data_IF_523229293846
#
_entry.id   IF_523229293846
#
_cell.length_a   1.000
_cell.length_b   1.000
_cell.length_c   1.000
_cell.angle_alpha   90.00
_cell.angle_beta   90.00
_cell.angle_gamma   90.00
#
_symmetry.space_group_name_H-M   'P 1'
#
loop_
_entity.id
_entity.type
_entity.pdbx_description
1 polymer ?
#
# COMPACT_ATOMS: atom_id res chain seq x y z
N UNK A 1 14.14 1.58 7.43
CA UNK A 1 12.82 1.22 6.54
C UNK A 1 11.58 2.05 6.90
N UNK A 2 11.09 2.09 8.02
CA UNK A 2 10.06 2.53 8.68
C UNK A 2 10.33 4.11 9.16
N UNK A 3 11.65 4.51 9.16
CA UNK A 3 11.93 6.29 9.42
C UNK A 3 11.88 6.70 7.93
N UNK A 4 11.99 6.00 6.92
CA UNK A 4 11.68 6.50 5.31
C UNK A 4 10.32 6.78 5.26
N UNK A 5 9.64 6.02 5.30
CA UNK A 5 8.04 5.99 5.36
C UNK A 5 7.30 7.15 5.81
N UNK A 6 7.57 7.04 7.31
CA UNK A 6 7.15 8.39 8.26
C UNK A 6 7.66 9.60 7.55
N UNK A 7 9.14 9.89 7.21
CA UNK A 7 9.33 10.78 6.39
C UNK A 7 8.76 11.56 5.67
N UNK A 8 8.18 10.25 4.59
CA UNK A 8 7.19 10.84 3.49
C UNK A 8 5.90 11.16 3.40
N UNK A 9 5.53 10.60 4.72
CA UNK A 9 3.67 10.38 4.59
C UNK A 9 3.85 12.13 5.40
N UNK A 10 3.16 13.16 5.07
CA UNK A 10 3.35 14.30 5.87
C UNK A 10 2.05 15.26 5.25
N UNK A 11 1.02 16.21 5.91
CA UNK A 11 0.16 16.77 5.58
C UNK A 11 0.68 17.84 4.84
N UNK A 12 -0.40 18.56 4.48
CA UNK A 12 0.06 19.75 3.15
C UNK A 12 -0.68 21.08 3.85
N UNK A 13 -2.07 21.18 4.20
CA UNK A 13 -2.01 22.56 4.76
C UNK A 13 -2.51 22.23 5.97
N UNK A 14 -2.60 21.82 7.06
CA UNK A 14 -3.01 21.49 8.61
C UNK A 14 -2.44 20.27 9.08
N UNK A 15 -1.61 20.47 10.49
CA UNK A 15 -1.61 19.24 10.75
C UNK A 15 -2.56 18.23 11.05
N UNK A 16 -2.48 17.05 10.66
CA UNK A 16 -3.57 16.20 11.12
C UNK A 16 -3.60 15.43 12.15
N UNK A 17 -4.13 15.30 13.42
CA UNK A 17 -4.42 14.53 14.23
C UNK A 17 -5.71 13.56 14.17
N UNK A 18 -4.80 12.06 15.03
CA UNK A 18 -5.82 11.24 15.09
C UNK A 18 -5.36 10.24 15.66
N UNK A 19 -6.57 9.01 16.17
CA UNK A 19 -5.93 8.04 17.07
C UNK A 19 -4.77 7.01 16.12
N UNK A 20 -3.56 6.67 16.46
CA UNK A 20 -2.66 5.75 15.58
C UNK A 20 -2.76 4.15 16.88
N UNK A 21 -2.18 3.17 15.95
CA UNK A 21 -2.12 2.09 16.44
C UNK A 21 -0.48 1.91 16.89
N UNK A 22 -0.18 2.25 18.32
CA UNK A 22 0.83 1.89 19.10
C UNK A 22 1.84 0.43 19.35
N UNK A 23 1.37 -0.32 18.52
CA UNK A 23 2.09 -2.18 18.04
C UNK A 23 2.90 -2.75 19.32
N UNK A 24 3.42 -1.60 20.24
CA UNK A 24 4.74 -2.37 20.89
C UNK A 24 3.83 -1.92 22.50
N UNK A 25 3.33 -1.14 22.79
CA UNK A 25 2.41 -0.95 23.91
C UNK A 25 1.17 -2.13 23.59
N UNK A 26 0.59 -1.97 22.31
CA UNK A 26 -1.00 -2.74 21.82
C UNK A 26 -1.93 -1.64 22.62
N UNK A 27 -1.68 -0.46 22.21
CA UNK A 27 -2.60 1.05 22.50
C UNK A 27 -3.37 1.96 21.67
N UNK A 28 -4.18 2.19 21.69
CA UNK A 28 -4.17 3.65 20.39
C UNK A 28 -3.91 4.86 21.54
N UNK A 29 -2.82 5.65 20.66
CA UNK A 29 -2.41 6.84 21.09
C UNK A 29 -2.57 7.64 19.91
N UNK A 30 -2.55 8.93 20.40
CA UNK A 30 -2.47 10.28 19.83
C UNK A 30 -1.26 10.56 18.40
N UNK A 31 -1.69 10.60 17.50
CA UNK A 31 -0.48 11.11 16.61
C UNK A 31 -1.06 12.11 15.74
N UNK A 32 -0.04 13.26 15.38
CA UNK A 32 0.20 13.96 14.69
C UNK A 32 0.78 13.95 13.45
N UNK A 33 0.23 13.68 12.20
CA UNK A 33 1.30 14.19 10.75
C UNK A 33 1.48 15.41 10.83
N UNK A 34 2.99 16.33 11.04
CA UNK A 34 3.08 17.21 10.72
C UNK A 34 3.08 18.02 9.38
N UNK A 35 2.50 18.98 9.18
CA UNK A 35 2.74 20.01 7.09
C UNK A 35 4.36 19.60 6.97
N UNK A 36 4.01 19.15 5.77
CA UNK A 36 5.13 19.09 4.85
C UNK A 36 5.56 20.24 4.35
N UNK A 37 7.32 20.79 4.34
CA UNK A 37 7.96 21.86 3.81
C UNK A 37 7.51 21.38 2.25
N UNK A 38 8.00 22.34 1.44
CA UNK A 38 7.85 22.45 -0.12
C UNK A 38 9.07 21.16 -0.49
N UNK A 39 10.20 21.47 0.20
CA UNK A 39 11.21 20.65 -0.51
C UNK A 39 11.26 18.97 0.09
N UNK A 40 10.07 18.89 1.74
CA UNK A 40 9.67 17.40 1.92
C UNK A 40 8.71 17.18 0.78
N UNK A 41 8.09 17.78 -0.06
CA UNK A 41 6.81 17.69 -0.91
C UNK A 41 8.16 17.04 -2.77
N UNK A 42 8.79 17.59 -2.58
CA UNK A 42 10.07 17.80 -3.92
C UNK A 42 10.49 16.77 -3.71
N UNK A 43 10.94 15.88 -2.49
CA UNK A 43 11.66 14.80 -2.21
C UNK A 43 10.88 13.47 -1.99
N UNK A 44 9.05 13.63 -1.48
CA UNK A 44 8.72 12.45 -1.70
C UNK A 44 8.50 12.25 -3.15
N UNK A 45 7.97 13.17 -3.92
CA UNK A 45 7.95 12.78 -5.14
C UNK A 45 8.80 12.23 -6.36
N UNK A 46 9.86 12.73 -5.85
CA UNK A 46 11.51 12.24 -6.90
C UNK A 46 11.83 11.06 -6.15
N UNK A 47 11.61 10.56 -4.81
CA UNK A 47 11.56 8.92 -4.49
C UNK A 47 10.50 8.04 -4.78
N UNK A 48 8.80 8.28 -4.85
CA UNK A 48 8.00 7.66 -4.81
C UNK A 48 7.51 8.35 -5.84
N UNK A 49 7.51 8.78 -6.80
CA UNK A 49 6.77 8.79 -8.50
C UNK A 49 7.37 7.82 -9.03
N UNK A 50 7.31 8.49 -10.31
CA UNK A 50 7.51 7.49 -11.44
C UNK A 50 8.40 7.76 -11.96
N UNK A 51 9.65 8.59 -12.00
CA UNK A 51 10.92 8.74 -12.21
C UNK A 51 11.73 7.41 -11.92
N UNK A 52 11.96 7.07 -11.37
CA UNK A 52 12.80 5.34 -11.45
C UNK A 52 12.46 4.63 -12.06
N UNK A 53 11.20 4.44 -12.18
CA UNK A 53 10.15 3.54 -13.09
C UNK A 53 10.48 4.19 -14.13
N UNK A 54 10.18 5.18 -14.81
CA UNK A 54 10.62 5.54 -16.39
C UNK A 54 11.79 5.06 -16.73
N UNK A 55 13.37 5.75 -15.83
CA UNK A 55 14.58 5.74 -16.10
C UNK A 55 14.27 3.92 -16.06
N UNK A 56 13.94 3.00 -15.59
CA UNK A 56 14.73 1.35 -15.88
C UNK A 56 13.76 1.03 -17.27
N UNK A 57 12.52 1.66 -17.49
CA UNK A 57 11.87 1.45 -19.02
C UNK A 57 13.05 2.12 -20.07
N UNK A 58 13.48 3.35 -19.77
CA UNK A 58 14.72 3.48 -20.86
C UNK A 58 15.76 2.79 -21.29
N UNK A 59 15.98 2.52 -19.98
CA UNK A 59 17.56 1.24 -19.43
C UNK A 59 17.05 0.43 -20.62
N UNK A 60 16.32 -0.88 -19.76
CA UNK A 60 15.48 -1.61 -20.61
C UNK A 60 15.87 -1.64 -21.98
N UNK A 61 14.94 -0.74 -22.53
CA UNK A 61 14.98 -0.31 -24.23
C UNK A 61 16.38 -0.26 -24.88
N UNK A 62 17.09 0.81 -24.28
CA UNK A 62 18.16 1.08 -24.48
C UNK A 62 19.14 -0.23 -24.79
N UNK A 63 18.99 -0.90 -24.23
CA UNK A 63 19.52 -2.26 -23.60
C UNK A 63 18.71 -3.55 -24.73
N UNK A 64 17.91 -3.33 -25.44
CA UNK A 64 17.30 -4.31 -26.25
C UNK A 64 16.63 -5.14 -25.01
N UNK A 65 16.07 -5.04 -24.27
CA UNK A 65 15.73 -5.63 -23.28
C UNK A 65 14.34 -6.25 -22.99
N UNK A 66 13.39 -5.21 -24.29
CA UNK A 66 11.99 -5.17 -23.95
C UNK A 66 11.62 -6.38 -25.20
N UNK A 67 10.71 -6.80 -24.70
CA UNK A 67 9.97 -7.69 -25.81
C UNK A 67 8.77 -7.00 -26.25
N UNK A 68 8.53 -7.65 -27.72
CA UNK A 68 6.90 -6.93 -28.36
C UNK A 68 5.78 -7.49 -27.45
N UNK A 69 5.37 -6.17 -27.23
CA UNK A 69 4.00 -6.53 -26.35
C UNK A 69 4.15 -6.50 -24.74
N UNK A 70 5.36 -5.90 -24.44
CA UNK A 70 5.75 -6.03 -22.83
C UNK A 70 5.04 -5.18 -22.05
N UNK A 71 4.52 -5.66 -20.71
CA UNK A 71 3.38 -5.02 -19.53
C UNK A 71 4.25 -4.55 -18.52
N UNK A 72 4.24 -3.14 -18.32
CA UNK A 72 5.06 -3.19 -16.89
C UNK A 72 3.64 -2.25 -15.78
N UNK A 73 4.08 -2.66 -14.82
CA UNK A 73 3.10 -2.19 -13.80
C UNK A 73 3.60 -1.35 -12.59
N UNK A 74 3.45 -0.29 -12.15
CA UNK A 74 4.01 0.25 -10.42
C UNK A 74 2.61 -0.11 -9.71
N UNK A 75 2.20 -0.27 -8.47
CA UNK A 75 1.47 -0.46 -7.41
C UNK A 75 1.40 0.97 -7.36
N UNK A 76 0.08 1.42 -6.87
CA UNK A 76 -0.71 2.63 -6.32
C UNK A 76 -1.38 2.87 -5.10
N UNK A 77 -1.59 3.57 -4.05
CA UNK A 77 -2.80 3.30 -3.47
C UNK A 77 -3.39 4.75 -3.64
N UNK A 78 -5.03 4.91 -2.90
CA UNK A 78 -5.48 5.93 -3.27
C UNK A 78 -6.34 5.93 -1.56
N UNK A 79 -7.23 5.11 -1.00
CA UNK A 79 -7.37 4.82 0.38
C UNK A 79 -9.20 5.09 0.06
N UNK A 80 -9.67 5.75 1.15
CA UNK A 80 -10.74 5.92 1.52
C UNK A 80 -10.93 7.91 1.88
N UNK A 81 -11.98 8.63 1.32
CA UNK A 81 -11.92 9.82 1.96
C UNK A 81 -11.60 10.26 3.48
N UNK A 82 -11.68 9.23 3.93
CA UNK A 82 -11.71 9.80 5.56
C UNK A 82 -9.35 9.34 6.18
N UNK A 83 -9.22 8.93 4.85
CA UNK A 83 -7.52 8.63 4.96
C UNK A 83 -7.21 9.25 3.88
N UNK A 84 -7.86 10.89 2.93
CA UNK A 84 -7.52 11.39 2.05
C UNK A 84 -6.62 12.45 2.64
N UNK A 85 -6.29 13.28 3.81
CA UNK A 85 -5.39 14.33 4.76
C UNK A 85 -3.76 13.23 4.80
N UNK A 86 -3.73 12.15 4.75
CA UNK A 86 -3.01 11.13 5.14
C UNK A 86 -2.03 10.97 3.44
N UNK A 87 -3.06 10.19 3.05
CA UNK A 87 -2.38 9.96 1.47
C UNK A 87 -2.59 11.18 0.12
N UNK A 88 -3.87 11.15 -0.04
CA UNK A 88 -3.77 11.79 -1.02
C UNK A 88 -3.58 12.99 -1.52
N UNK A 89 -3.84 13.80 -0.46
CA UNK A 89 -3.88 15.29 -0.15
C UNK A 89 -2.23 15.13 0.55
N UNK A 90 -1.56 14.75 0.84
CA UNK A 90 -0.75 14.58 1.81
C UNK A 90 0.48 14.50 0.60
N UNK A 91 1.86 14.61 0.86
CA UNK A 91 2.94 14.09 0.39
C UNK A 91 2.93 13.27 -0.78
N UNK A 92 2.73 12.34 -0.15
CA UNK A 92 2.73 10.86 -0.77
C UNK A 92 1.92 10.43 -2.18
N UNK A 93 0.64 11.58 -1.80
CA UNK A 93 -0.47 11.71 -3.14
C UNK A 93 -0.20 12.34 -4.05
N UNK A 94 0.79 13.39 -4.11
CA UNK A 94 1.72 14.06 -5.09
C UNK A 94 2.18 13.31 -5.71
N UNK A 95 3.33 12.38 -5.16
CA UNK A 95 3.86 11.48 -5.79
C UNK A 95 2.88 10.23 -6.76
N UNK A 96 1.99 9.88 -6.26
CA UNK A 96 0.97 9.51 -6.59
C UNK A 96 0.75 9.70 -7.92
N UNK A 97 0.09 10.95 -7.96
CA UNK A 97 -0.41 12.10 -9.16
C UNK A 97 0.65 11.73 -10.20
N UNK A 98 2.55 11.95 -9.87
CA UNK A 98 3.52 11.80 -10.63
C UNK A 98 3.43 10.57 -11.40
N UNK A 99 3.47 9.24 -10.72
CA UNK A 99 3.43 7.71 -11.06
C UNK A 99 2.75 8.29 -11.82
N UNK A 100 1.23 8.38 -12.22
CA UNK A 100 0.02 8.20 -12.65
C UNK A 100 0.39 8.83 -14.07
N UNK A 101 0.88 10.47 -14.39
CA UNK A 101 1.42 10.43 -15.02
C UNK A 101 2.45 10.25 -15.80
N UNK A 102 3.16 9.20 -15.05
CA UNK A 102 4.30 8.60 -15.86
C UNK A 102 4.04 7.87 -16.34
N UNK A 103 2.89 6.80 -15.81
CA UNK A 103 2.63 5.73 -16.56
C UNK A 103 2.36 5.93 -18.19
N UNK A 104 1.66 7.31 -18.53
CA UNK A 104 1.27 7.91 -20.03
C UNK A 104 1.94 8.12 -20.21
N UNK A 105 3.32 8.93 -19.72
CA UNK A 105 4.54 8.66 -20.56
C UNK A 105 5.12 7.61 -21.01
N UNK A 106 5.28 6.51 -19.94
CA UNK A 106 5.70 5.21 -20.30
C UNK A 106 4.82 3.97 -21.92
N UNK A 107 3.41 4.89 -21.67
CA UNK A 107 2.97 4.35 -22.45
C UNK A 107 3.28 4.89 -24.06
N UNK A 108 3.30 6.17 -24.19
CA UNK A 108 3.78 7.18 -25.15
C UNK A 108 5.40 5.93 -25.70
N UNK A 109 6.18 6.16 -24.76
CA UNK A 109 7.48 5.67 -24.90
C UNK A 109 7.70 3.80 -25.27
N UNK A 110 6.57 2.89 -25.30
CA UNK A 110 6.54 1.85 -25.03
C UNK A 110 5.71 1.56 -27.24
N UNK A 111 4.93 2.36 -27.39
CA UNK A 111 3.77 2.16 -28.26
C UNK A 111 4.51 1.87 -29.53
N UNK A 112 5.76 1.91 -30.18
CA UNK A 112 6.34 1.50 -31.15
C UNK A 112 6.32 -0.12 -31.06
N UNK A 113 6.67 -0.80 -29.77
CA UNK A 113 6.90 -2.50 -29.85
C UNK A 113 5.25 -2.81 -29.30
N UNK A 114 4.28 -2.00 -29.20
CA UNK A 114 2.92 -2.21 -28.62
C UNK A 114 2.75 -2.74 -27.29
N UNK A 115 4.06 -1.95 -26.19
CA UNK A 115 3.74 -2.14 -24.74
C UNK A 115 3.26 -1.11 -24.17
N UNK A 116 2.65 -1.51 -23.10
CA UNK A 116 1.73 -1.18 -22.40
C UNK A 116 2.38 -0.70 -20.42
N UNK A 117 1.90 0.37 -20.43
CA UNK A 117 1.90 0.78 -19.18
C UNK A 117 0.90 0.89 -18.19
N UNK A 118 1.18 -0.11 -17.12
CA UNK A 118 -0.98 0.22 -16.09
C UNK A 118 -0.25 0.78 -14.34
N UNK A 119 -1.19 1.09 -14.11
CA UNK A 119 -1.22 1.62 -13.01
C UNK A 119 -2.05 0.30 -11.86
N UNK A 120 -1.77 -0.35 -10.90
CA UNK A 120 -2.26 -0.71 -9.68
C UNK A 120 -2.48 -0.11 -8.76
N UNK A 121 -4.07 0.22 -8.71
CA UNK A 121 -4.32 1.15 -7.07
C UNK A 121 -4.79 0.09 -6.23
N UNK A 122 -3.96 -0.40 -5.64
CA UNK A 122 -4.20 -1.80 -4.69
C UNK A 122 -5.25 -1.38 -3.20
N UNK A 123 -5.36 -2.51 -2.78
CA UNK A 123 -5.92 -2.13 -0.82
C UNK A 123 -5.12 -2.00 0.10
N UNK A 124 -5.34 -1.36 1.33
CA UNK A 124 -4.46 -1.17 2.16
C UNK A 124 -4.39 -2.52 2.80
N UNK A 125 -3.20 -2.82 2.91
CA UNK A 125 -2.82 -4.00 3.31
C UNK A 125 -1.45 -3.98 4.71
N UNK A 126 -1.74 -4.75 5.74
CA UNK A 126 -0.19 -5.19 6.84
C UNK A 126 0.72 -5.07 5.96
N UNK A 127 1.75 -4.09 5.89
CA UNK A 127 2.98 -4.04 5.31
C UNK A 127 4.22 -3.58 6.04
N UNK A 128 5.11 -3.43 5.95
CA UNK A 128 6.29 -2.90 6.81
C UNK A 128 6.28 -1.20 6.36
N UNK A 129 5.84 -1.20 5.25
CA UNK A 129 5.45 0.56 4.94
C UNK A 129 4.17 0.89 5.52
N UNK A 130 3.44 0.22 5.46
CA UNK A 130 1.94 0.79 5.75
C UNK A 130 1.42 0.68 7.40
N UNK A 131 2.32 -0.30 7.91
CA UNK A 131 2.23 -0.48 9.36
C UNK A 131 3.07 0.82 10.29
N UNK A 132 3.71 1.89 9.49
CA UNK A 132 4.46 3.10 9.65
C UNK A 132 3.67 4.38 9.90
N UNK A 133 2.44 4.89 9.17
CA UNK A 133 1.93 5.59 8.63
C UNK A 133 1.16 5.76 9.30
N UNK A 134 1.26 6.96 9.95
CA UNK A 134 0.12 7.61 11.51
C UNK A 134 -0.84 7.17 10.88
N UNK A 135 -1.95 6.93 11.81
CA UNK A 135 -3.20 6.39 12.11
C UNK A 135 -4.22 5.67 10.60
N UNK A 136 -3.09 5.23 9.72
CA UNK A 136 -3.65 3.85 8.74
C UNK A 136 -3.81 2.70 9.40
N UNK A 137 -2.93 1.95 10.54
CA UNK A 137 -3.54 1.39 11.06
C UNK A 137 -4.72 0.77 11.79
N UNK A 138 -5.11 1.94 11.74
CA UNK A 138 -6.52 2.26 13.01
C UNK A 138 -7.33 1.60 12.03
N UNK A 139 -7.11 2.32 10.60
CA UNK A 139 -7.92 2.45 9.43
C UNK A 139 -8.16 0.63 8.84
N UNK A 140 -6.96 0.02 9.00
CA UNK A 140 -6.24 -1.26 8.48
C UNK A 140 -7.33 -2.54 9.25
N UNK A 141 -7.20 -1.97 11.16
CA UNK A 141 -7.59 -2.68 11.38
C UNK A 141 -9.34 -3.15 11.72
N UNK A 142 -9.73 -2.05 11.28
CA UNK A 142 -11.30 -1.89 11.19
C UNK A 142 -11.80 -2.44 9.81
N UNK A 143 -11.08 -1.91 8.58
CA UNK A 143 -11.42 -2.44 7.41
C UNK A 143 -11.18 -4.05 7.40
N UNK A 144 -10.02 -4.01 8.15
CA UNK A 144 -10.01 -5.87 7.97
C UNK A 144 -10.73 -6.87 8.69
N UNK A 145 -11.27 -6.07 9.93
CA UNK A 145 -12.63 -6.68 10.35
C UNK A 145 -13.95 -6.80 9.82
N UNK A 146 -14.32 -5.91 9.26
CA UNK A 146 -15.37 -5.73 8.01
C UNK A 146 -15.33 -6.35 6.52
N UNK A 147 -14.11 -6.53 6.09
CA UNK A 147 -14.07 -7.24 5.23
C UNK A 147 -13.79 -8.87 5.07
N UNK A 148 -13.64 -9.06 6.49
CA UNK A 148 -13.26 -10.84 7.10
C UNK A 148 -14.36 -11.03 7.24
N UNK A 149 -15.42 -10.43 7.59
CA UNK A 149 -16.88 -10.64 8.27
C UNK A 149 -17.91 -10.35 6.37
N UNK A 150 -17.84 -9.74 5.36
CA UNK A 150 -18.31 -10.19 4.79
C UNK A 150 -17.29 -11.42 3.33
N UNK A 151 -16.43 -11.65 4.41
CA UNK A 151 -15.53 -12.53 2.71
C UNK A 151 -15.09 -12.12 2.15
N UNK A 152 -14.95 -10.93 2.27
CA UNK A 152 -14.11 -9.67 1.05
C UNK A 152 -12.69 -9.44 1.37
N UNK A 153 -11.84 -10.14 2.09
CA UNK A 153 -10.65 -9.65 3.07
C UNK A 153 -9.70 -10.13 1.86
N UNK A 154 -8.63 -9.89 1.88
CA UNK A 154 -7.39 -10.16 0.85
C UNK A 154 -6.43 -9.58 1.28
N UNK A 155 -5.01 -10.62 2.08
CA UNK A 155 -3.63 -10.24 2.08
C UNK A 155 -3.04 -10.17 0.64
N UNK A 156 -1.41 -9.98 0.51
CA UNK A 156 -1.13 -9.49 -0.26
C UNK A 156 -0.71 -10.48 -1.88
N UNK A 157 -0.71 -11.91 -1.24
CA UNK A 157 -0.52 -12.65 -2.03
C UNK A 157 -2.28 -13.00 -2.93
N UNK A 158 -3.21 -12.69 -2.02
CA UNK A 158 -4.23 -13.12 -2.70
C UNK A 158 -4.35 -11.77 -3.39
N UNK A 159 -4.48 -10.96 -3.19
CA UNK A 159 -4.45 -9.56 -4.35
C UNK A 159 -3.85 -9.83 -5.52
N UNK A 160 -2.12 -10.04 -5.51
CA UNK A 160 -1.80 -10.15 -6.50
C UNK A 160 -2.11 -11.16 -7.28
N UNK A 161 -2.49 -12.44 -6.82
CA UNK A 161 -3.14 -13.61 -7.89
C UNK A 161 -4.22 -13.00 -8.31
N UNK A 162 -5.06 -12.13 -7.89
CA UNK A 162 -6.01 -11.35 -8.86
C UNK A 162 -5.90 -10.50 -9.66
N UNK A 163 -5.17 -9.85 -9.41
CA UNK A 163 -4.71 -8.80 -10.35
C UNK A 163 -3.77 -9.16 -11.43
N UNK A 164 -2.96 -10.18 -11.40
CA UNK A 164 -2.55 -11.09 -12.36
C UNK A 164 -3.83 -11.91 -13.26
N UNK A 165 -4.39 -13.09 -12.62
CA UNK A 165 -5.09 -14.08 -12.84
C UNK A 165 -6.64 -13.22 -13.67
N UNK A 166 -6.94 -12.47 -12.71
CA UNK A 166 -8.27 -11.92 -13.40
C UNK A 166 -8.47 -10.44 -13.88
N UNK A 167 -7.16 -9.71 -13.73
CA UNK A 167 -7.49 -8.29 -14.07
C UNK A 167 -6.14 -7.59 -15.24
N UNK A 168 -5.00 -8.73 -15.22
CA UNK A 168 -4.01 -8.49 -16.32
C UNK A 168 -3.91 -9.69 -17.38
N UNK A 169 -4.33 -10.76 -17.10
CA UNK A 169 -4.08 -11.92 -17.92
C UNK A 169 -4.99 -12.93 -17.71
N UNK A 170 -6.26 -12.35 -17.36
CA UNK A 170 -7.50 -12.79 -17.30
C UNK A 170 -8.03 -12.79 -18.90
N UNK A 171 -9.40 -13.43 -19.49
CA UNK A 171 -10.12 -13.78 -20.58
C UNK A 171 -10.65 -12.42 -20.95
N UNK A 172 -10.63 -11.43 -20.26
CA UNK A 172 -10.94 -10.09 -21.09
C UNK A 172 -10.05 -9.09 -21.39
N UNK A 173 -8.83 -10.26 -20.89
CA UNK A 173 -7.35 -9.11 -21.22
C UNK A 173 -7.53 -7.90 -19.92
N UNK A 174 -6.96 -6.90 -20.24
CA UNK A 174 -6.57 -5.85 -19.07
C UNK A 174 -7.94 -5.30 -18.66
N UNK A 175 -8.53 -5.30 -17.44
CA UNK A 175 -9.42 -4.50 -16.77
C UNK A 175 -8.98 -3.52 -16.40
N UNK A 176 -9.21 -2.20 -16.62
CA UNK A 176 -9.00 -0.88 -15.76
C UNK A 176 -10.19 0.22 -16.07
N UNK A 177 -10.17 1.25 -15.31
CA UNK A 177 -11.25 2.24 -15.17
C UNK A 177 -11.05 3.13 -16.14
N UNK A 178 -12.00 4.13 -16.21
CA UNK A 178 -11.46 5.23 -17.04
C UNK A 178 -10.60 6.05 -16.70
N UNK A 179 -9.73 5.82 -16.07
CA UNK A 179 -8.13 6.65 -16.06
C UNK A 179 -7.04 5.53 -16.60
N UNK A 180 -7.49 4.37 -16.86
CA UNK A 180 -6.47 3.45 -17.00
C UNK A 180 -5.79 3.09 -15.63
N UNK A 181 -6.51 3.25 -14.71
CA UNK A 181 -5.94 2.74 -13.28
C UNK A 181 -6.55 1.20 -13.39
N UNK A 182 -5.64 0.19 -13.23
CA UNK A 182 -6.44 -1.10 -12.55
C UNK A 182 -6.74 -1.27 -11.30
N UNK A 183 -8.11 -1.10 -11.20
CA UNK A 183 -8.78 -1.55 -9.42
C UNK A 183 -8.81 -2.31 -8.46
N UNK A 184 -7.63 -2.81 -7.93
CA UNK A 184 -7.62 -3.48 -6.84
C UNK A 184 -8.28 -3.27 -5.61
N UNK A 185 -8.58 -2.29 -5.04
CA UNK A 185 -9.55 -1.27 -4.04
C UNK A 185 -10.72 -1.20 -4.32
N UNK A 186 -11.35 -1.63 -5.11
CA UNK A 186 -12.66 -2.21 -5.65
C UNK A 186 -13.56 -2.94 -4.52
N UNK A 187 -13.17 -3.83 -3.77
CA UNK A 187 -13.97 -4.37 -2.67
C UNK A 187 -13.73 -3.74 -0.82
N UNK A 188 -12.64 -3.13 -1.43
CA UNK A 188 -12.53 -1.82 -0.05
C UNK A 188 -13.09 -1.01 -0.34
N UNK A 189 -13.18 -0.45 -1.41
CA UNK A 189 -13.92 1.35 -1.92
C UNK A 189 -15.31 0.88 -2.32
N UNK A 190 -16.09 -0.56 -2.19
CA UNK A 190 -17.53 -0.75 -2.10
C UNK A 190 -18.48 0.00 -1.36
N UNK A 191 -19.41 0.57 -1.45
CA UNK A 191 -20.31 1.57 -0.49
C UNK A 191 -20.42 0.77 0.85
N UNK A 192 -20.67 -0.65 0.97
CA UNK A 192 -21.00 -1.36 1.93
C UNK A 192 -19.93 -1.25 2.85
N UNK A 193 -18.69 -1.50 2.14
CA UNK A 193 -17.73 -1.66 3.37
C UNK A 193 -17.60 -0.48 3.87
N UNK A 194 -17.09 0.60 2.90
CA UNK A 194 -17.08 2.50 3.30
C UNK A 194 -18.19 2.61 4.31
N UNK A 195 -19.17 2.15 4.50
CA UNK A 195 -20.07 2.39 5.27
C UNK A 195 -19.92 2.25 6.91
N UNK A 196 -20.09 0.84 6.27
CA UNK A 196 -19.81 -0.26 8.00
C UNK A 196 -18.36 0.46 8.74
N UNK A 197 -17.37 0.74 7.88
CA UNK A 197 -15.89 1.00 8.27
C UNK A 197 -16.49 2.67 9.04
N UNK A 198 -17.08 3.25 8.56
CA UNK A 198 -17.07 5.04 8.90
C UNK A 198 -17.83 4.66 10.24
N UNK A 199 -18.94 3.69 10.03
CA UNK A 199 -19.57 3.61 11.45
C UNK A 199 -18.79 3.21 12.56
N UNK A 200 -17.93 2.47 12.71
CA UNK A 200 -17.29 1.58 13.91
C UNK A 200 -16.15 2.65 13.71
N UNK A 201 -15.53 3.78 13.02
CA UNK A 201 -14.65 4.80 13.35
C UNK A 201 -14.94 5.61 13.63
N UNK A 202 -16.19 6.14 14.34
CA UNK A 202 -16.86 7.38 14.87
C UNK A 202 -17.10 6.83 15.95
N UNK A 203 -17.14 5.24 16.69
CA UNK A 203 -17.65 4.89 17.59
C UNK A 203 -16.06 4.20 18.18
N UNK A 204 -14.67 4.24 17.33
CA UNK A 204 -13.63 3.75 18.03
C UNK A 204 -13.01 4.35 19.28
N UNK A 205 -12.76 3.59 20.38
CA UNK A 205 -12.03 4.56 21.61
C UNK A 205 -11.22 3.74 21.85
N UNK A 206 -9.79 4.21 22.27
CA UNK A 206 -8.87 3.07 23.55
C UNK A 206 -9.53 2.20 23.87
N UNK A 207 -10.57 2.15 24.60
CA UNK A 207 -11.07 0.96 25.77
C UNK A 207 -11.66 -0.31 24.57
N UNK A 208 -12.27 0.37 23.39
CA UNK A 208 -12.93 -0.64 22.66
C UNK A 208 -12.11 -1.17 21.65
N UNK A 209 -11.29 -0.43 20.90
CA UNK A 209 -10.50 -0.63 19.67
C UNK A 209 -10.51 -2.11 19.37
N UNK A 210 -9.96 -2.74 21.10
CA UNK A 210 -9.52 -4.39 20.25
C UNK A 210 -10.89 -5.29 19.64
N UNK A 211 -12.37 -4.85 20.35
CA UNK A 211 -13.28 -5.77 19.79
C UNK A 211 -13.63 -4.72 18.47
N UNK A 212 -13.52 -3.62 17.95
CA UNK A 212 -14.24 -3.02 16.83
C UNK A 212 -13.85 -3.60 15.30
N UNK A 213 -12.55 -4.56 15.15
CA UNK A 213 -12.32 -4.77 14.64
C UNK A 213 -11.07 -6.07 14.77
N UNK A 214 -10.09 -5.94 13.28
CA UNK A 214 -9.36 -7.08 13.45
C UNK A 214 -7.92 -6.62 13.83
N UNK A 215 -8.01 -5.72 15.02
CA UNK A 215 -6.83 -5.40 15.35
C UNK A 215 -5.29 -6.47 15.87
N UNK A 216 -6.16 -7.67 16.17
CA UNK A 216 -5.40 -8.75 17.23
C UNK A 216 -4.87 -9.28 15.37
N UNK A 217 -5.29 -9.62 13.83
CA UNK A 217 -5.07 -9.87 12.96
C UNK A 217 -4.22 -8.86 12.68
N UNK A 218 -4.33 -7.24 12.84
CA UNK A 218 -3.23 -6.81 12.05
C UNK A 218 -2.26 -6.88 12.79
N UNK A 219 -1.62 -7.28 14.07
CA UNK A 219 -0.63 -7.71 14.99
C UNK A 219 0.14 -8.72 14.65
N UNK A 220 -0.90 -9.83 14.39
CA UNK A 220 -0.28 -11.31 13.75
C UNK A 220 0.29 -11.09 12.46
N UNK A 221 0.13 -10.14 11.63
CA UNK A 221 0.26 -10.46 10.08
C UNK A 221 1.65 -9.26 10.13
N UNK A 222 1.73 -8.60 11.29
CA UNK A 222 2.88 -7.48 11.40
C UNK A 222 3.82 -8.39 11.67
N UNK A 223 3.48 -8.88 12.97
CA UNK A 223 4.38 -10.23 12.69
C UNK A 223 5.25 -11.33 12.75
N UNK A 224 4.04 -11.88 11.35
CA UNK A 224 4.73 -12.62 10.81
C UNK A 224 5.28 -12.18 9.58
N UNK A 225 4.94 -10.69 9.23
CA UNK A 225 6.00 -10.11 7.93
C UNK A 225 7.51 -10.30 8.49
N UNK A 226 7.53 -10.08 9.63
CA UNK A 226 8.69 -10.44 10.34
C UNK A 226 9.31 -11.49 10.84
N UNK A 227 8.82 -12.35 10.58
CA UNK A 227 9.17 -13.92 10.67
C UNK A 227 8.82 -14.66 12.41
N UNK A 228 7.61 -13.63 12.82
CA UNK A 228 7.07 -14.39 14.38
C UNK A 228 6.07 -14.80 14.22
N UNK A 229 5.21 -15.42 15.50
CA UNK A 229 3.98 -16.10 15.51
C UNK A 229 3.61 -16.54 14.14
N UNK A 230 4.93 -17.21 13.10
CA UNK A 230 4.35 -17.91 11.88
C UNK A 230 4.18 -20.04 12.29
N UNK A 231 2.92 -20.24 12.45
CA UNK A 231 2.75 -21.70 12.20
C UNK A 231 3.88 -22.38 11.23
N UNK A 232 4.22 -23.41 12.55
CA UNK A 232 4.94 -24.90 12.62
C UNK A 232 6.71 -24.15 12.26
N UNK A 233 6.87 -22.99 12.78
CA UNK A 233 7.99 -22.42 13.42
C UNK A 233 8.23 -22.86 14.82
N UNK A 234 9.32 -23.58 15.07
CA UNK A 234 9.84 -23.44 16.54
C UNK A 234 11.02 -22.82 16.88
N UNK A 235 10.77 -21.61 18.11
CA UNK A 235 10.83 -20.46 18.16
C UNK A 235 11.77 -20.90 19.42
N UNK A 236 12.04 -21.76 19.97
CA UNK A 236 13.12 -22.06 21.31
C UNK A 236 14.35 -22.58 20.28
N UNK A 237 13.88 -23.96 18.99
CA UNK A 237 15.18 -24.01 18.54
C UNK A 237 16.46 -23.46 18.01
N UNK A 238 18.00 -23.33 18.80
CA UNK A 238 18.45 -22.82 18.58
C UNK A 238 18.58 -22.09 17.04
N UNK A 239 19.28 -21.07 16.71
CA UNK A 239 19.77 -20.20 15.45
C UNK A 239 20.86 -20.38 14.99
N UNK A 240 21.53 -20.67 14.28
CA UNK A 240 22.88 -20.91 13.73
C UNK A 240 22.75 -19.13 12.87
N UNK A 241 23.21 -18.27 13.40
CA UNK A 241 23.51 -16.98 12.88
C UNK A 241 24.77 -17.10 11.82
N UNK A 242 25.87 -17.91 11.79
CA UNK A 242 27.25 -18.11 11.43
C UNK A 242 26.53 -18.78 9.75
N UNK A 243 25.60 -19.21 10.02
CA UNK A 243 24.94 -19.97 8.35
C UNK A 243 24.09 -19.07 7.69
N UNK A 244 23.32 -18.25 8.48
CA UNK A 244 22.37 -17.63 7.92
C UNK A 244 23.62 -16.18 7.30
N UNK A 245 24.64 -16.10 7.65
CA UNK A 245 25.55 -15.13 7.04
C UNK A 245 26.17 -15.77 5.72
N UNK A 246 26.44 -16.97 5.52
CA UNK A 246 26.92 -17.72 4.54
C UNK A 246 25.93 -17.78 2.98
N UNK A 247 24.50 -17.47 3.28
CA UNK A 247 23.88 -17.44 2.44
C UNK A 247 23.70 -16.26 1.33
N UNK A 248 23.62 -16.80 0.00
CA UNK A 248 23.82 -15.53 -0.80
C UNK A 248 22.56 -15.29 -1.84
N UNK A 249 21.83 -14.28 -2.02
CA UNK A 249 21.00 -13.16 -2.32
C UNK A 249 20.34 -13.52 -3.98
#
# INVERSE_FOLDING_TARGET
MAVRCARYSRARANPFTGLGLNLERYALEEQTLPVASAEEIRDTVTVMGGEDWQLWLQALQAADCLAPGVQTVAYSYIGPQSTYPLYRDGTIGYAKEHLHSTAEAINLQLADIGGHAWVSVCKALVTKASAYIPVLPVYLGLLMGVMKEQGLHEGCIEQMHRLFASKMYGTQGVVADGHRLIRMDDHELSPAVQVAVSALWAKLTPQNFASMGDFAGLKRDFLQLNGFDLPGVDYEAPVNIKALGELQP
#
